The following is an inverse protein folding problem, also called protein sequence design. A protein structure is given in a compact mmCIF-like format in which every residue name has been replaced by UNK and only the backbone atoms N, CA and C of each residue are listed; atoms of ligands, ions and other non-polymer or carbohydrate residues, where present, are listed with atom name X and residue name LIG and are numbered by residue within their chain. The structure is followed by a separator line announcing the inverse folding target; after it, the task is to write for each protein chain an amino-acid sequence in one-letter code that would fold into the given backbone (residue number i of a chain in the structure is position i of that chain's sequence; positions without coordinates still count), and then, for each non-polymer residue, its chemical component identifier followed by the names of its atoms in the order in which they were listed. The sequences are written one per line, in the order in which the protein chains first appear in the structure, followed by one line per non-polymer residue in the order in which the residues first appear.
data_IF_725849331382
#
_entry.id   IF_725849331382
#
_cell.length_a   1.000
_cell.length_b   1.000
_cell.length_c   1.000
_cell.angle_alpha   90.00
_cell.angle_beta   90.00
_cell.angle_gamma   90.00
#
_symmetry.space_group_name_H-M   'P 1'
#
loop_
_entity.id
_entity.type
_entity.pdbx_description
1 polymer ?
#
# COMPACT_ATOMS: atom_id res chain seq x y z
N UNK A 1 -0.63 -10.22 19.60
CA UNK A 1 -0.56 -9.42 18.48
C UNK A 1 0.92 -9.07 18.27
N UNK A 2 1.03 -9.37 17.31
CA UNK A 2 2.78 -9.48 16.86
C UNK A 2 3.11 -7.67 17.05
N UNK A 3 4.30 -7.60 17.18
CA UNK A 3 4.80 -6.13 16.73
C UNK A 3 5.53 -5.90 15.76
N UNK A 4 5.90 -6.93 15.17
CA UNK A 4 6.39 -6.97 13.28
C UNK A 4 5.74 -8.13 12.95
N UNK A 5 6.21 -7.94 11.73
CA UNK A 5 5.68 -9.34 10.51
C UNK A 5 6.56 -8.28 9.23
N UNK A 6 6.93 -9.19 8.53
CA UNK A 6 7.28 -9.54 7.11
C UNK A 6 6.87 -10.04 6.50
N UNK A 7 6.64 -9.97 5.04
CA UNK A 7 5.60 -10.71 4.13
C UNK A 7 6.43 -10.79 2.70
N UNK A 8 7.23 -11.59 2.36
CA UNK A 8 7.18 -12.19 0.56
C UNK A 8 6.26 -12.29 -0.12
N UNK A 9 5.87 -11.22 -1.13
CA UNK A 9 5.12 -11.51 -1.76
C UNK A 9 5.36 -11.79 -3.49
N UNK A 10 4.38 -12.45 -4.47
CA UNK A 10 4.91 -12.57 -5.74
C UNK A 10 3.84 -12.45 -6.66
N UNK A 11 3.55 -11.40 -7.26
CA UNK A 11 2.27 -11.84 -8.42
C UNK A 11 2.18 -13.16 -9.30
N UNK A 12 1.45 -12.31 -9.89
CA UNK A 12 1.34 -13.85 -11.27
C UNK A 12 2.05 -13.27 -12.35
N UNK A 13 2.39 -12.05 -12.34
CA UNK A 13 3.29 -11.31 -13.82
C UNK A 13 4.52 -11.09 -13.15
N UNK A 14 4.99 -11.93 -12.08
CA UNK A 14 6.08 -12.13 -11.31
C UNK A 14 6.58 -10.88 -10.62
N UNK A 15 6.23 -10.35 -10.24
CA UNK A 15 6.93 -8.87 -9.37
C UNK A 15 6.85 -9.28 -8.00
N UNK A 16 8.04 -9.24 -7.75
CA UNK A 16 8.10 -9.11 -5.91
C UNK A 16 8.20 -8.70 -5.33
N UNK A 17 7.47 -8.43 -4.14
CA UNK A 17 7.79 -7.23 -3.39
C UNK A 17 8.02 -7.66 -1.78
N UNK A 18 8.27 -6.72 -0.71
CA UNK A 18 8.31 -7.03 0.63
C UNK A 18 7.58 -6.55 1.27
N UNK A 19 6.43 -6.63 2.41
CA UNK A 19 5.57 -5.78 2.65
C UNK A 19 6.33 -6.12 4.56
N UNK A 20 6.39 -4.59 4.84
CA UNK A 20 6.90 -4.82 6.48
C UNK A 20 6.12 -3.71 7.15
N UNK A 21 5.69 -4.72 8.39
CA UNK A 21 4.72 -3.58 9.26
C UNK A 21 5.48 -3.98 10.97
N UNK A 22 5.43 -3.05 11.60
CA UNK A 22 6.00 -2.72 12.68
C UNK A 22 5.07 -2.01 13.74
N UNK A 23 4.48 -1.81 14.86
CA UNK A 23 4.16 -1.29 16.13
C UNK A 23 5.48 -0.26 16.68
N UNK A 24 6.37 -0.32 16.47
CA UNK A 24 7.80 -0.20 17.13
C UNK A 24 8.34 1.34 16.71
N UNK A 25 7.62 2.34 16.25
CA UNK A 25 8.15 4.00 16.01
C UNK A 25 8.06 4.36 17.62
N UNK A 26 9.04 5.30 18.10
CA UNK A 26 9.45 4.91 19.28
C UNK A 26 8.34 6.62 19.31
N UNK A 27 7.67 7.08 18.81
CA UNK A 27 6.67 8.37 18.97
C UNK A 27 5.92 7.92 18.42
N UNK A 28 4.68 9.40 18.56
CA UNK A 28 3.66 9.60 17.79
C UNK A 28 3.75 9.89 16.46
N UNK A 29 3.16 9.04 15.71
CA UNK A 29 4.16 8.40 13.87
C UNK A 29 4.34 7.54 13.38
N UNK A 30 4.70 7.94 11.95
CA UNK A 30 4.74 6.75 11.29
C UNK A 30 6.32 6.85 10.41
N UNK A 31 7.01 5.66 10.20
CA UNK A 31 8.22 6.00 9.05
C UNK A 31 8.02 5.25 8.04
N UNK A 32 6.76 5.29 7.41
CA UNK A 32 6.10 4.33 6.47
C UNK A 32 7.12 4.96 4.88
N UNK A 33 7.33 4.06 4.21
CA UNK A 33 7.99 3.87 2.93
C UNK A 33 7.57 3.02 1.81
N UNK A 34 7.40 3.31 0.85
CA UNK A 34 6.79 2.84 -0.11
C UNK A 34 7.73 2.93 -1.30
N UNK A 35 8.66 2.06 -1.91
CA UNK A 35 9.19 1.73 -3.24
C UNK A 35 8.86 0.77 -4.39
N UNK A 36 9.09 1.22 -5.32
CA UNK A 36 8.29 1.01 -6.78
C UNK A 36 9.47 0.81 -7.77
N UNK A 37 10.36 -0.37 -8.15
CA UNK A 37 11.30 -0.01 -8.93
C UNK A 37 10.38 -0.80 -10.60
N UNK A 38 10.82 0.19 -11.60
CA UNK A 38 10.88 -1.08 -12.45
C UNK A 38 11.73 -0.57 -13.25
N UNK A 39 12.14 -1.28 -15.14
CA UNK A 39 13.09 -0.80 -15.54
C UNK A 39 13.84 0.57 -15.76
N UNK A 40 13.06 1.31 -15.76
CA UNK A 40 13.55 3.09 -16.63
C UNK A 40 13.38 3.72 -15.43
N UNK A 41 13.07 3.23 -14.30
CA UNK A 41 12.41 4.17 -13.28
C UNK A 41 12.41 3.22 -11.41
N UNK A 42 12.75 4.25 -10.59
CA UNK A 42 12.16 4.02 -9.38
C UNK A 42 11.10 5.00 -8.81
N UNK A 43 10.38 4.54 -8.09
CA UNK A 43 9.20 5.41 -7.57
C UNK A 43 9.78 5.39 -5.66
N UNK A 44 10.22 6.05 -5.18
CA UNK A 44 10.04 6.10 -3.61
C UNK A 44 9.24 7.33 -2.97
N UNK A 45 7.74 7.01 -2.27
CA UNK A 45 6.80 7.95 -1.14
C UNK A 45 7.91 7.05 -0.06
N UNK A 46 7.75 8.77 0.56
CA UNK A 46 8.24 8.74 2.25
C UNK A 46 8.65 10.39 2.44
N UNK A 47 7.82 10.48 3.51
CA UNK A 47 7.74 11.74 4.14
C UNK A 47 6.96 12.79 3.65
N UNK A 48 5.60 12.21 2.90
CA UNK A 48 4.95 12.49 2.09
C UNK A 48 5.42 13.41 0.98
N UNK A 49 6.60 12.72 0.20
CA UNK A 49 7.27 13.29 -1.16
C UNK A 49 7.71 12.11 -1.58
N UNK A 50 7.16 11.93 -3.32
CA UNK A 50 7.19 11.47 -4.29
C UNK A 50 8.63 11.74 -4.79
N UNK A 51 9.70 10.77 -4.52
CA UNK A 51 10.80 10.87 -5.52
C UNK A 51 10.72 9.67 -6.69
N UNK A 52 10.60 10.49 -8.41
CA UNK A 52 10.89 9.46 -9.05
C UNK A 52 12.68 9.90 -9.37
N UNK A 53 12.98 8.69 -9.52
CA UNK A 53 14.32 8.15 -10.05
C UNK A 53 14.63 7.54 -11.67
N UNK A 54 15.19 8.30 -12.20
CA UNK A 54 15.28 7.47 -13.80
C UNK A 54 16.97 7.65 -14.53
N UNK A 55 17.50 7.32 -15.24
CA UNK A 55 18.45 7.60 -16.24
C UNK A 55 19.16 9.00 -16.54
N UNK A 56 18.11 9.76 -16.62
CA UNK A 56 18.32 11.36 -16.65
C UNK A 56 18.43 12.23 -15.94
N UNK A 57 17.98 11.54 -14.54
CA UNK A 57 18.35 12.18 -13.25
C UNK A 57 17.05 11.96 -12.46
N UNK A 58 16.77 12.92 -11.14
CA UNK A 58 15.44 12.73 -10.26
C UNK A 58 14.73 13.98 -10.17
N UNK A 59 13.52 13.78 -9.93
CA UNK A 59 12.51 14.47 -9.72
C UNK A 59 12.12 14.11 -8.40
N UNK A 60 11.89 15.47 -7.58
CA UNK A 60 10.89 15.16 -6.22
C UNK A 60 9.31 15.84 -6.53
N UNK A 61 8.38 15.54 -6.43
CA UNK A 61 6.87 16.22 -5.72
C UNK A 61 6.52 15.88 -4.32
N UNK A 62 5.45 16.61 -4.20
CA UNK A 62 4.34 16.42 -2.81
C UNK A 62 3.82 14.89 -3.24
N UNK A 63 3.65 13.94 -2.38
CA UNK A 63 2.75 12.84 -2.39
C UNK A 63 2.09 12.78 -1.61
N UNK A 64 1.75 13.73 -0.70
CA UNK A 64 0.67 14.53 -0.05
C UNK A 64 -0.50 14.59 -0.91
N UNK A 65 -1.81 14.19 -0.63
CA UNK A 65 -2.90 14.13 -1.23
C UNK A 65 -4.06 15.60 -0.65
N UNK A 66 -4.49 16.53 -1.49
CA UNK A 66 -5.25 17.46 -0.82
C UNK A 66 -5.66 17.27 -0.09
N UNK A 67 -6.60 16.39 0.07
CA UNK A 67 -7.43 16.35 1.38
C UNK A 67 -7.22 14.87 1.94
N UNK A 68 -7.81 14.31 3.02
CA UNK A 68 -7.93 13.34 3.83
C UNK A 68 -8.22 12.42 2.76
N UNK A 69 -7.59 11.06 2.51
CA UNK A 69 -7.83 9.82 1.58
C UNK A 69 -8.71 9.22 2.29
N UNK A 70 -9.60 9.19 3.07
CA UNK A 70 -10.69 8.30 3.60
C UNK A 70 -11.81 9.39 2.89
N UNK A 71 -11.82 10.40 3.06
CA UNK A 71 -12.74 11.39 2.30
C UNK A 71 -12.71 11.66 1.07
N UNK A 72 -11.94 11.46 0.08
CA UNK A 72 -11.95 11.27 -1.09
C UNK A 72 -12.54 9.94 -1.86
N UNK A 73 -11.78 9.17 -1.17
CA UNK A 73 -12.01 7.28 -1.82
C UNK A 73 -13.65 7.40 -1.58
N UNK A 74 -14.69 8.06 -0.25
CA UNK A 74 -16.11 8.17 0.51
C UNK A 74 -16.97 9.17 -0.54
N UNK A 75 -16.34 10.07 -0.93
CA UNK A 75 -16.52 10.65 -2.05
C UNK A 75 -17.08 10.47 -3.10
N UNK A 76 -15.98 9.91 -4.15
CA UNK A 76 -16.01 9.40 -4.85
C UNK A 76 -17.01 8.15 -5.54
N UNK A 77 -16.72 7.36 -4.05
CA UNK A 77 -18.03 6.22 -4.06
C UNK A 77 -19.20 6.63 -4.25
N UNK A 78 -19.75 7.28 -3.25
CA UNK A 78 -20.69 8.08 -3.73
C UNK A 78 -21.51 8.74 -5.00
N UNK A 79 -20.27 9.86 -5.62
CA UNK A 79 -20.56 9.76 -6.90
C UNK A 79 -20.50 8.77 -8.03
N UNK A 80 -19.91 7.86 -8.20
CA UNK A 80 -20.08 6.76 -8.82
C UNK A 80 -20.87 6.01 -8.50
N UNK A 81 -21.64 5.69 -7.26
CA UNK A 81 -23.28 5.24 -6.91
C UNK A 81 -24.59 6.13 -7.71
N UNK A 82 -24.39 6.80 -7.45
CA UNK A 82 -25.29 8.07 -8.47
C UNK A 82 -24.90 7.98 -9.38
N UNK A 83 -24.14 7.58 -10.36
CA UNK A 83 -24.23 7.54 -11.63
C UNK A 83 -24.16 5.38 -12.26
N UNK A 84 -24.66 5.23 -11.48
CA UNK A 84 -24.69 3.58 -11.62
C UNK A 84 -23.23 2.88 -12.14
N UNK A 85 -22.09 3.45 -11.85
CA UNK A 85 -20.89 2.91 -11.20
C UNK A 85 -20.19 2.05 -10.89
N UNK A 86 -19.32 1.07 -11.11
CA UNK A 86 -18.44 0.44 -9.61
C UNK A 86 -17.72 1.48 -8.62
N UNK A 87 -17.92 1.33 -7.93
CA UNK A 87 -16.88 1.84 -6.90
C UNK A 87 -15.21 1.90 -7.51
N UNK A 88 -14.32 2.56 -6.77
CA UNK A 88 -13.53 2.79 -7.02
C UNK A 88 -12.24 1.35 -6.50
N UNK A 89 -12.94 0.75 -5.33
CA UNK A 89 -12.40 -0.44 -4.58
C UNK A 89 -13.37 -1.02 -4.54
N UNK A 90 -14.05 -2.53 -5.04
CA UNK A 90 -14.44 -3.42 -4.72
C UNK A 90 -14.68 -4.15 -3.57
N UNK A 91 -15.84 -4.74 -3.62
CA UNK A 91 -15.70 -5.82 -1.96
C UNK A 91 -14.45 -6.96 -2.34
N UNK A 92 -14.49 -7.21 -3.98
CA UNK A 92 -13.78 -8.26 -4.32
C UNK A 92 -12.16 -8.02 -4.21
N UNK A 93 -12.01 -6.66 -4.23
CA UNK A 93 -10.67 -5.87 -4.05
C UNK A 93 -9.94 -6.35 -2.28
N UNK A 94 -11.07 -5.80 -1.47
CA UNK A 94 -11.21 -6.43 -0.48
C UNK A 94 -10.89 -7.53 0.65
N UNK A 95 -11.83 -8.51 -0.31
CA UNK A 95 -12.05 -9.97 -0.01
C UNK A 95 -10.15 -10.37 -0.43
N UNK A 96 -10.29 -9.90 -1.72
CA UNK A 96 -8.47 -10.61 -2.11
C UNK A 96 -7.65 -10.04 -0.97
N UNK A 97 -7.66 -8.62 -0.41
CA UNK A 97 -6.66 -8.27 0.37
C UNK A 97 -6.23 -8.93 2.13
N UNK A 98 -7.78 -9.34 2.65
CA UNK A 98 -8.23 -10.08 3.54
C UNK A 98 -7.58 -11.47 3.50
N UNK A 99 -7.74 -11.85 2.04
CA UNK A 99 -7.18 -13.10 1.97
C UNK A 99 -5.52 -13.80 2.04
N UNK A 100 -4.92 -12.22 1.63
CA UNK A 100 -3.10 -12.29 1.74
C UNK A 100 -3.26 -12.26 2.98
N UNK A 101 -3.81 -11.33 4.01
CA UNK A 101 -3.71 -11.54 5.24
C UNK A 101 -3.59 -12.91 6.11
N UNK A 102 -4.70 -13.86 5.74
CA UNK A 102 -4.76 -14.73 6.34
C UNK A 102 -3.60 -15.76 5.98
N UNK A 103 -3.31 -16.02 4.55
CA UNK A 103 -1.61 -16.75 4.03
C UNK A 103 -0.77 -16.05 4.92
N UNK A 104 -0.36 -14.78 5.33
CA UNK A 104 0.58 -14.68 5.99
C UNK A 104 0.67 -15.54 7.48
N UNK A 105 -0.72 -15.15 8.07
CA UNK A 105 -0.70 -15.51 9.42
C UNK A 105 -0.40 -17.67 9.08
N UNK A 106 -1.37 -17.90 8.44
CA UNK A 106 -0.86 -19.46 7.58
C UNK A 106 0.60 -19.79 7.27
N UNK A 107 1.28 -19.18 7.05
CA UNK A 107 2.80 -19.16 6.52
C UNK A 107 3.74 -18.98 7.96
N UNK A 108 2.70 -17.91 8.56
CA UNK A 108 3.82 -17.85 10.36
C UNK A 108 3.34 -19.25 11.39
N UNK A 109 2.88 -19.89 10.79
CA UNK A 109 2.63 -21.24 11.39
C UNK A 109 1.87 -21.22 12.67
N UNK A 110 0.72 -19.90 12.77
CA UNK A 110 -0.28 -19.69 13.41
C UNK A 110 -0.50 -19.75 14.81
N UNK A 111 0.43 -17.67 15.07
CA UNK A 111 0.57 -17.87 16.24
C UNK A 111 -0.68 -17.85 17.10
N UNK A 112 -2.03 -17.76 16.92
CA UNK A 112 -2.96 -17.98 17.58
C UNK A 112 -3.96 -18.97 17.53
N UNK A 113 -3.64 -20.52 16.89
CA UNK A 113 -4.01 -21.57 17.22
C UNK A 113 -3.99 -22.26 18.19
#
# INVERSE_FOLDING_TARGET
MEDYATVLVRSESGIIGTLEFGNLFPRDGTDGEIKVSGREAMLVLKDGMIRCITASGEETRSGQPPENLSYLVLRDTLERWQRGEPPPVSVHDCYRAVRLIDQAYELAGRPYG
#
